data_IF_817374468450
#
_entry.id   IF_817374468450
#
_cell.length_a   1.000
_cell.length_b   1.000
_cell.length_c   1.000
_cell.angle_alpha   90.00
_cell.angle_beta   90.00
_cell.angle_gamma   90.00
#
_symmetry.space_group_name_H-M   'P 1'
#
loop_
_entity.id
_entity.type
_entity.pdbx_description
1 polymer ?
#
# COMPACT_ATOMS: atom_id res chain seq x y z
N UNK A 1 -0.02 -3.26 29.70
CA UNK A 1 -0.20 -3.93 28.60
C UNK A 1 1.10 -3.15 27.77
N UNK A 2 2.05 -4.05 26.83
CA UNK A 2 2.45 -3.63 25.96
C UNK A 2 1.50 -3.44 24.42
N UNK A 3 1.66 -1.87 24.28
CA UNK A 3 1.52 -1.91 23.14
C UNK A 3 2.17 -2.32 21.95
N UNK A 4 1.64 -3.16 21.56
CA UNK A 4 2.68 -4.01 20.29
C UNK A 4 2.92 -2.88 19.23
N UNK A 5 3.79 -2.74 18.73
CA UNK A 5 4.36 -1.46 18.05
C UNK A 5 3.97 -2.16 16.64
N UNK A 6 3.06 -1.12 15.99
CA UNK A 6 2.22 -1.95 14.75
C UNK A 6 3.42 -1.64 13.54
N UNK A 7 4.22 -0.96 13.96
CA UNK A 7 5.18 -0.86 12.67
C UNK A 7 6.51 -1.83 12.48
N UNK A 8 6.06 -3.05 13.52
CA UNK A 8 7.58 -3.68 13.46
C UNK A 8 6.94 -5.29 13.52
N UNK A 9 7.50 -5.87 12.23
CA UNK A 9 6.99 -6.55 11.60
C UNK A 9 8.25 -7.93 11.43
N UNK A 10 8.29 -9.15 12.11
CA UNK A 10 9.34 -10.03 12.26
C UNK A 10 9.13 -10.73 10.85
N UNK A 11 10.03 -10.21 10.07
CA UNK A 11 10.09 -11.56 8.61
C UNK A 11 10.37 -12.59 8.66
N UNK A 12 10.74 -12.80 9.67
CA UNK A 12 11.82 -14.25 9.87
C UNK A 12 10.65 -15.12 10.11
N UNK A 13 9.73 -15.21 10.41
CA UNK A 13 8.50 -15.60 11.19
C UNK A 13 7.32 -15.76 10.28
N UNK A 14 7.84 -15.30 8.93
CA UNK A 14 6.66 -15.16 8.31
C UNK A 14 7.22 -15.82 6.50
N UNK A 15 6.48 -16.95 6.44
CA UNK A 15 6.91 -17.46 5.18
C UNK A 15 6.75 -16.95 4.08
N UNK A 16 8.42 -16.93 2.98
CA UNK A 16 8.21 -16.76 2.10
C UNK A 16 7.29 -17.27 0.84
N UNK A 17 6.34 -16.13 0.20
CA UNK A 17 5.46 -16.88 -1.09
C UNK A 17 6.51 -17.15 -2.10
N UNK A 18 5.62 -18.50 -2.57
CA UNK A 18 6.42 -19.25 -3.39
C UNK A 18 5.20 -18.53 -4.91
N UNK A 19 6.03 -17.99 -5.93
CA UNK A 19 5.77 -17.78 -7.06
C UNK A 19 4.69 -18.72 -7.81
N UNK A 20 3.45 -18.78 -8.29
CA UNK A 20 2.52 -19.70 -9.07
C UNK A 20 2.38 -19.54 -10.19
N UNK A 21 3.37 -17.95 -10.73
CA UNK A 21 2.79 -17.60 -12.14
C UNK A 21 1.79 -17.18 -12.77
N UNK A 22 0.88 -16.88 -11.68
CA UNK A 22 -0.79 -16.07 -12.26
C UNK A 22 -0.71 -15.00 -12.47
N UNK A 23 0.52 -13.90 -12.38
CA UNK A 23 0.83 -12.81 -12.52
C UNK A 23 1.36 -12.51 -13.59
N UNK A 24 1.76 -13.23 -13.96
CA UNK A 24 3.22 -13.40 -15.22
C UNK A 24 2.37 -12.71 -16.31
N UNK A 25 1.39 -12.97 -16.96
CA UNK A 25 0.73 -12.28 -18.11
C UNK A 25 1.05 -11.08 -18.12
N UNK A 26 0.39 -10.51 -16.67
CA UNK A 26 0.76 -8.83 -16.64
C UNK A 26 1.89 -7.78 -17.24
N UNK A 27 2.68 -8.84 -17.29
CA UNK A 27 4.24 -7.81 -17.94
C UNK A 27 3.64 -7.67 -19.31
N UNK A 28 3.66 -6.00 -19.86
CA UNK A 28 3.54 -5.94 -20.96
C UNK A 28 2.18 -5.22 -21.41
N UNK A 29 1.48 -5.88 -20.24
CA UNK A 29 0.42 -5.56 -20.41
C UNK A 29 -0.36 -3.96 -20.15
N UNK A 30 -1.33 -3.13 -20.97
CA UNK A 30 -1.72 -1.76 -21.18
C UNK A 30 -2.77 -1.97 -19.69
N UNK A 31 -2.42 -0.87 -18.67
CA UNK A 31 -3.62 -1.11 -17.52
C UNK A 31 -4.73 -0.14 -18.32
N UNK A 32 -5.92 -0.48 -17.92
CA UNK A 32 -7.43 0.09 -18.42
C UNK A 32 -7.31 1.35 -18.07
N UNK A 33 -8.14 2.26 -18.71
CA UNK A 33 -8.23 3.46 -18.72
C UNK A 33 -9.47 3.48 -17.05
N UNK A 34 -9.13 3.34 -16.14
CA UNK A 34 -10.15 3.31 -14.93
C UNK A 34 -9.57 4.86 -13.75
N UNK A 35 -10.08 5.22 -13.99
CA UNK A 35 -10.10 6.06 -12.69
C UNK A 35 -10.68 5.87 -11.56
N UNK A 36 -9.58 6.36 -10.10
CA UNK A 36 -9.50 5.96 -9.11
C UNK A 36 -9.15 7.15 -7.79
N UNK A 37 -10.18 7.26 -7.00
CA UNK A 37 -10.24 8.14 -6.13
C UNK A 37 -8.75 8.37 -5.57
N UNK A 38 -8.13 9.25 -5.18
CA UNK A 38 -7.16 8.84 -4.46
C UNK A 38 -7.20 10.54 -3.26
N UNK A 39 -6.43 10.06 -1.74
CA UNK A 39 -6.55 10.73 -1.18
C UNK A 39 -6.14 12.14 -1.00
N UNK A 40 -5.76 13.22 -1.66
CA UNK A 40 -5.74 14.40 -1.98
C UNK A 40 -6.46 14.99 -2.76
N UNK A 41 -7.83 13.63 -2.77
CA UNK A 41 -9.29 14.78 -3.29
C UNK A 41 -9.25 14.63 -4.68
N UNK A 42 -7.86 14.53 -5.42
CA UNK A 42 -7.68 14.45 -6.83
C UNK A 42 -8.34 12.56 -7.51
N UNK A 43 -9.21 12.80 -8.83
CA UNK A 43 -8.92 11.51 -9.31
C UNK A 43 -7.82 10.81 -10.49
N UNK A 44 -7.41 10.02 -10.22
CA UNK A 44 -5.88 9.45 -11.04
C UNK A 44 -6.41 8.30 -12.07
N UNK A 45 -5.95 8.46 -13.20
CA UNK A 45 -6.43 7.38 -13.86
C UNK A 45 -4.81 6.88 -14.63
N UNK A 46 -4.37 5.95 -14.10
CA UNK A 46 -2.65 5.55 -14.12
C UNK A 46 -2.42 5.21 -15.52
N UNK A 47 -3.83 4.85 -16.55
CA UNK A 47 -2.84 4.60 -17.89
C UNK A 47 -2.60 6.23 -19.03
N UNK A 48 -2.99 6.93 -18.10
CA UNK A 48 -2.85 8.64 -18.47
C UNK A 48 -1.61 9.11 -18.04
N UNK A 49 -1.15 8.91 -16.97
CA UNK A 49 0.09 8.89 -16.46
C UNK A 49 1.36 9.74 -17.39
N UNK A 50 1.72 10.45 -17.45
CA UNK A 50 3.28 10.15 -18.00
C UNK A 50 4.57 9.82 -17.41
N UNK A 51 5.54 8.94 -17.56
CA UNK A 51 6.36 8.39 -17.24
C UNK A 51 6.34 7.42 -16.66
N UNK A 52 7.55 6.87 -15.48
CA UNK A 52 7.03 5.90 -14.87
C UNK A 52 6.31 5.97 -13.56
N UNK A 53 5.47 5.16 -13.32
CA UNK A 53 4.61 4.89 -12.27
C UNK A 53 5.09 3.91 -11.42
N UNK A 54 5.44 4.02 -10.10
CA UNK A 54 5.17 3.39 -9.06
C UNK A 54 4.01 2.75 -8.85
N UNK A 55 3.30 2.04 -8.79
CA UNK A 55 2.30 1.46 -7.66
C UNK A 55 2.31 0.48 -6.60
N UNK A 56 2.07 0.23 -5.31
CA UNK A 56 2.20 -0.73 -4.54
C UNK A 56 0.79 -1.33 -3.74
N UNK A 57 0.53 -1.95 -4.08
CA UNK A 57 -0.88 -2.91 -3.96
C UNK A 57 -1.02 -3.71 -2.45
N UNK A 58 -2.06 -3.16 -1.53
CA UNK A 58 -1.80 -4.24 -0.27
C UNK A 58 -3.17 -4.10 0.05
N UNK A 59 -3.75 -5.15 0.68
CA UNK A 59 -4.85 -5.23 1.45
C UNK A 59 -5.59 -4.77 2.11
N UNK A 60 -5.33 -4.59 3.52
CA UNK A 60 -5.35 -3.65 4.23
C UNK A 60 -4.20 -3.03 5.41
N UNK A 61 -4.33 -1.98 5.72
CA UNK A 61 -3.88 -1.46 6.94
C UNK A 61 -4.41 -1.43 8.21
N UNK A 62 -4.09 -1.59 9.37
CA UNK A 62 -4.77 -1.21 10.63
C UNK A 62 -4.68 0.07 11.03
N UNK A 63 -5.79 0.64 12.13
CA UNK A 63 -5.62 2.21 12.36
C UNK A 63 -6.11 2.02 14.31
N UNK A 64 -5.10 2.34 14.75
CA UNK A 64 -4.72 2.51 16.25
C UNK A 64 -6.02 2.30 16.98
N UNK A 65 -6.48 1.62 18.03
CA UNK A 65 -7.37 1.22 18.53
C UNK A 65 -8.57 1.15 18.27
N UNK A 66 -9.15 0.54 17.05
CA UNK A 66 -9.88 0.29 16.37
C UNK A 66 -9.71 -1.69 16.16
N UNK A 67 -10.67 -1.76 16.32
CA UNK A 67 -11.11 -3.45 16.24
C UNK A 67 -10.69 -4.08 15.29
N UNK A 68 -9.75 -4.92 15.11
CA UNK A 68 -9.14 -5.65 13.85
C UNK A 68 -10.20 -6.70 13.21
N UNK A 69 -10.17 -6.95 11.74
CA UNK A 69 -11.40 -7.84 11.53
C UNK A 69 -12.12 -9.09 11.86
N UNK A 70 -11.17 -9.79 12.68
CA UNK A 70 -11.35 -11.11 13.23
C UNK A 70 -10.27 -10.89 14.48
N UNK A 71 -10.85 -11.70 15.26
CA UNK A 71 -10.70 -11.76 16.87
C UNK A 71 -8.69 -11.86 16.75
N UNK A 72 -8.44 -12.90 16.09
CA UNK A 72 -7.38 -13.49 15.93
C UNK A 72 -6.78 -12.91 14.35
N UNK A 73 -6.29 -11.53 14.24
CA UNK A 73 -6.15 -10.83 13.16
C UNK A 73 -4.43 -11.03 14.00
N UNK A 74 -4.33 -10.90 14.38
CA UNK A 74 -2.63 -11.08 15.21
C UNK A 74 -2.00 -12.48 15.02
N UNK A 75 -2.72 -13.23 14.77
CA UNK A 75 -2.08 -15.11 14.70
C UNK A 75 -2.04 -14.88 13.56
N UNK A 76 -2.47 -14.32 12.38
CA UNK A 76 -2.65 -14.64 10.87
C UNK A 76 -1.17 -14.16 10.29
N UNK A 77 0.07 -15.00 9.85
CA UNK A 77 1.27 -14.10 9.31
C UNK A 77 1.10 -13.56 8.40
N UNK A 78 1.66 -12.10 8.15
CA UNK A 78 1.91 -11.04 8.04
C UNK A 78 0.95 -10.33 7.59
N UNK A 79 -0.41 -10.64 8.52
CA UNK A 79 -1.69 -10.00 8.53
C UNK A 79 -1.24 -8.16 8.69
N UNK A 80 -0.51 -7.84 9.74
CA UNK A 80 0.09 -6.46 9.67
C UNK A 80 1.29 -5.81 8.92
N UNK A 81 1.33 -6.92 8.04
CA UNK A 81 2.76 -6.15 6.82
C UNK A 81 2.45 -4.62 6.19
N UNK A 82 1.06 -4.52 5.99
CA UNK A 82 0.67 -3.14 5.13
C UNK A 82 0.88 -1.97 5.62
N UNK A 83 1.28 -1.80 6.89
CA UNK A 83 1.51 -0.31 7.08
C UNK A 83 2.86 -0.48 7.85
N UNK A 84 4.14 -1.19 7.56
CA UNK A 84 4.90 -1.71 7.68
C UNK A 84 5.75 -1.08 5.90
N UNK A 85 5.01 -1.53 5.05
CA UNK A 85 5.39 -1.68 3.74
C UNK A 85 5.03 -0.22 2.93
N UNK A 86 4.20 0.39 3.43
CA UNK A 86 3.76 1.23 3.78
C UNK A 86 4.47 2.93 4.26
N UNK A 87 5.32 2.16 5.38
CA UNK A 87 6.20 3.19 5.83
C UNK A 87 7.46 2.91 4.61
N UNK A 88 7.72 1.57 4.50
CA UNK A 88 9.17 1.59 3.52
C UNK A 88 9.09 2.40 2.22
N UNK A 89 7.87 2.40 1.89
CA UNK A 89 7.64 3.31 0.12
C UNK A 89 7.87 5.14 0.95
N UNK A 90 7.54 5.27 2.28
CA UNK A 90 7.27 6.50 2.61
C UNK A 90 8.90 6.99 2.82
N UNK A 91 9.59 5.95 3.61
CA UNK A 91 10.71 5.96 3.61
C UNK A 91 11.75 6.21 2.39
N UNK A 92 11.50 5.08 1.45
CA UNK A 92 12.48 5.14 0.73
C UNK A 92 11.90 5.86 -0.98
N UNK A 93 10.74 7.23 -0.35
CA UNK A 93 10.41 8.08 -1.34
C UNK A 93 11.40 8.84 -2.61
N UNK A 94 12.43 9.40 -1.69
CA UNK A 94 13.15 10.38 -2.11
C UNK A 94 14.18 9.46 -3.27
N UNK A 95 14.51 7.84 -3.08
CA UNK A 95 15.43 7.01 -3.77
C UNK A 95 14.62 6.64 -4.85
N UNK A 96 13.16 6.38 -4.67
CA UNK A 96 12.23 6.01 -5.98
C UNK A 96 12.46 6.73 -6.92
N UNK A 97 12.36 8.42 -6.66
CA UNK A 97 12.15 9.60 -7.29
C UNK A 97 13.39 10.00 -7.96
N UNK A 98 14.53 9.47 -7.52
CA UNK A 98 15.97 9.53 -7.66
C UNK A 98 16.28 8.40 -9.02
N UNK A 99 15.56 7.52 -8.81
CA UNK A 99 15.68 6.35 -9.96
C UNK A 99 14.68 6.30 -10.76
N UNK A 100 13.83 7.34 -11.43
CA UNK A 100 13.07 8.27 -12.30
C UNK A 100 11.50 7.73 -11.92
N UNK A 101 11.68 7.50 -10.83
CA UNK A 101 9.67 7.07 -10.56
C UNK A 101 9.49 8.69 -10.93
N UNK A 102 8.16 8.68 -11.91
CA UNK A 102 7.53 9.98 -11.93
C UNK A 102 6.41 10.19 -10.76
N UNK A 103 5.74 9.52 -10.28
CA UNK A 103 4.55 8.96 -9.54
C UNK A 103 4.79 8.00 -9.15
N UNK A 104 4.32 7.78 -7.74
CA UNK A 104 4.23 6.95 -6.53
C UNK A 104 2.78 6.51 -5.99
N UNK A 105 2.24 5.97 -5.92
CA UNK A 105 1.34 5.64 -5.39
C UNK A 105 0.78 4.13 -4.77
N UNK A 106 0.31 4.64 -3.21
CA UNK A 106 -0.32 2.95 -2.84
C UNK A 106 -1.84 3.22 -3.47
N UNK A 107 -2.19 1.50 -3.37
CA UNK A 107 -3.74 1.35 -3.69
C UNK A 107 -4.51 0.36 -2.90
N UNK A 108 -5.21 0.21 -2.70
CA UNK A 108 -5.83 -0.87 -1.92
C UNK A 108 -7.42 -0.64 -2.26
N UNK A 109 -8.29 -1.82 -1.91
CA UNK A 109 -9.92 -2.08 -1.76
C UNK A 109 -10.49 -1.44 -0.60
N UNK A 110 -9.67 -0.68 0.71
CA UNK A 110 -9.94 0.29 1.94
C UNK A 110 -10.82 1.50 1.10
N UNK A 111 -11.60 1.78 1.73
CA UNK A 111 -12.32 3.41 1.66
C UNK A 111 -11.65 4.30 1.79
N UNK A 112 -11.55 5.73 1.06
CA UNK A 112 -11.04 6.49 1.08
C UNK A 112 -11.10 7.40 1.96
N UNK A 113 -11.85 7.38 2.89
CA UNK A 113 -12.08 8.15 3.98
C UNK A 113 -10.73 7.05 4.92
N UNK A 114 -10.60 6.32 5.05
CA UNK A 114 -9.93 5.06 5.71
C UNK A 114 -8.63 5.33 5.15
N UNK A 115 -8.23 5.60 3.86
CA UNK A 115 -6.83 5.63 3.40
C UNK A 115 -6.33 7.03 4.08
N UNK A 116 -7.35 8.01 3.73
CA UNK A 116 -6.90 9.46 4.25
C UNK A 116 -6.28 9.97 5.55
N UNK A 117 -7.28 8.97 6.20
CA UNK A 117 -6.46 8.85 7.77
C UNK A 117 -5.18 8.47 8.07
N UNK A 118 -5.28 7.08 7.86
CA UNK A 118 -3.86 6.89 7.32
C UNK A 118 -2.49 7.50 6.49
N UNK A 119 -3.27 7.78 5.87
CA UNK A 119 -2.05 9.09 4.86
C UNK A 119 -1.38 9.90 5.63
N UNK A 120 -2.56 10.92 6.18
CA UNK A 120 -2.17 11.92 7.39
C UNK A 120 -1.44 11.43 8.50
N UNK A 121 -2.04 10.45 9.06
CA UNK A 121 -1.50 9.43 9.85
C UNK A 121 0.19 9.54 10.06
N UNK A 122 0.49 8.99 8.77
CA UNK A 122 1.54 8.13 8.35
C UNK A 122 3.01 8.96 7.78
N UNK A 123 1.85 10.28 7.45
CA UNK A 123 2.83 11.33 6.56
C UNK A 123 3.38 10.78 5.87
N UNK A 124 2.50 10.49 4.48
CA UNK A 124 3.19 9.71 3.39
C UNK A 124 3.17 11.26 1.99
N UNK A 125 4.55 11.31 2.09
CA UNK A 125 4.79 12.07 0.30
C UNK A 125 3.66 11.71 -0.41
N UNK A 126 2.98 10.67 -0.80
CA UNK A 126 2.28 10.26 -2.11
C UNK A 126 0.63 10.39 -1.80
N UNK A 127 0.39 10.22 -2.74
CA UNK A 127 -1.37 9.67 -2.93
C UNK A 127 -1.29 8.50 -2.50
N UNK A 128 -2.52 8.02 -2.07
CA UNK A 128 -3.23 6.69 -1.89
C UNK A 128 -4.56 6.71 -2.55
N UNK A 129 -4.52 5.33 -3.51
CA UNK A 129 -5.66 5.50 -4.42
C UNK A 129 -6.65 4.21 -3.89
N UNK A 130 -7.83 4.49 -4.13
CA UNK A 130 -8.70 3.23 -3.55
C UNK A 130 -10.07 2.98 -4.70
N UNK A 131 -9.90 1.68 -4.85
CA UNK A 131 -10.57 0.65 -5.78
C UNK A 131 -12.07 0.71 -5.43
#
# INVERSE_FOLDING_TARGET
>A
MNQKNLLEVDWSKIPAPTDDGAAAHQKGMTIPPVSLVATDDSSVTLSALPGRTVVFAYPRTGEPNKIALVDDWDMIPGARGCTPQTCAFRDLFSDLKAAGARHVFGLSTQSNAYQTEMASRLHLPFPVLSD
#
